data_IF_918505791829
#
_entry.id   IF_918505791829
#
_cell.length_a   1.000
_cell.length_b   1.000
_cell.length_c   1.000
_cell.angle_alpha   90.00
_cell.angle_beta   90.00
_cell.angle_gamma   90.00
#
_symmetry.space_group_name_H-M   'P 1'
#
loop_
_entity.id
_entity.type
_entity.pdbx_description
1 polymer ?
#
# COMPACT_ATOMS: atom_id res chain seq x y z
N UNK A 1 27.82 9.08 -18.28
CA UNK A 1 26.23 10.06 -19.22
C UNK A 1 26.09 11.06 -18.09
N UNK A 2 26.20 12.66 -18.80
CA UNK A 2 26.12 13.06 -18.22
C UNK A 2 24.36 13.42 -18.57
N UNK A 3 23.39 13.00 -17.71
CA UNK A 3 21.85 13.24 -18.28
C UNK A 3 21.54 14.41 -17.70
N UNK A 4 21.23 15.14 -18.25
CA UNK A 4 20.31 16.57 -18.50
C UNK A 4 18.93 16.11 -18.26
N UNK A 5 18.61 15.99 -16.27
CA UNK A 5 17.19 15.88 -16.07
C UNK A 5 16.61 17.06 -15.78
N UNK A 6 15.88 17.09 -16.74
CA UNK A 6 14.70 18.65 -16.51
C UNK A 6 13.79 18.21 -15.47
N UNK A 7 14.35 19.21 -14.02
CA UNK A 7 13.52 19.34 -12.60
C UNK A 7 12.69 19.84 -12.42
N UNK A 8 11.51 20.29 -13.01
CA UNK A 8 10.59 21.20 -13.00
C UNK A 8 9.64 21.07 -13.98
N UNK A 9 9.40 20.13 -15.06
CA UNK A 9 8.22 19.91 -15.56
C UNK A 9 7.12 19.04 -14.51
N UNK A 10 6.07 19.88 -13.75
CA UNK A 10 5.03 19.00 -13.18
C UNK A 10 3.54 19.08 -13.66
N UNK A 11 3.12 18.38 -13.61
CA UNK A 11 1.79 18.26 -14.70
C UNK A 11 0.76 19.70 -14.13
N UNK A 12 -0.12 20.09 -15.03
CA UNK A 12 -1.14 21.21 -14.45
C UNK A 12 -2.03 20.63 -14.10
N UNK A 13 -2.85 21.33 -13.26
CA UNK A 13 -4.36 20.95 -12.67
C UNK A 13 -5.13 20.13 -13.55
N UNK A 14 -5.27 20.71 -15.05
CA UNK A 14 -6.09 20.45 -16.10
C UNK A 14 -5.71 19.20 -16.52
N UNK A 15 -4.78 18.42 -16.19
CA UNK A 15 -3.26 17.19 -16.98
C UNK A 15 -3.96 16.56 -15.55
N UNK A 16 -3.87 17.10 -14.04
CA UNK A 16 -3.80 15.75 -13.35
C UNK A 16 -5.26 15.46 -12.84
N UNK A 17 -6.70 16.28 -12.97
CA UNK A 17 -7.89 15.99 -12.66
C UNK A 17 -8.71 14.73 -13.60
N UNK A 18 -7.96 14.65 -14.43
CA UNK A 18 -8.69 13.23 -15.29
C UNK A 18 -7.53 12.13 -14.61
N UNK A 19 -6.42 12.33 -14.32
CA UNK A 19 -5.65 11.19 -13.81
C UNK A 19 -5.90 10.65 -12.77
N UNK A 20 -6.44 12.01 -12.04
CA UNK A 20 -7.20 11.25 -10.71
C UNK A 20 -8.50 10.39 -10.53
N UNK A 21 -9.30 10.26 -11.48
CA UNK A 21 -9.97 9.47 -11.97
C UNK A 21 -10.35 8.44 -12.32
N UNK A 22 -8.84 7.69 -12.60
CA UNK A 22 -8.27 6.79 -13.00
C UNK A 22 -7.78 5.60 -11.98
N UNK A 23 -7.35 6.75 -10.64
CA UNK A 23 -7.24 5.88 -9.60
C UNK A 23 -8.92 4.71 -9.10
N UNK A 24 -8.04 3.71 -8.41
CA UNK A 24 -9.52 2.68 -8.14
C UNK A 24 -9.74 3.34 -6.99
N UNK A 25 -9.08 4.07 -6.12
CA UNK A 25 -9.58 5.20 -4.81
C UNK A 25 -10.16 6.54 -5.16
N UNK A 26 -10.53 6.85 -6.15
CA UNK A 26 -10.93 7.86 -6.72
C UNK A 26 -12.21 7.75 -5.59
N UNK A 27 -12.17 9.63 -4.92
CA UNK A 27 -13.39 9.16 -4.31
C UNK A 27 -13.59 8.66 -3.40
N UNK A 28 -12.79 7.85 -3.17
CA UNK A 28 -13.07 6.91 -1.50
C UNK A 28 -12.93 7.10 -0.40
N UNK A 29 -13.77 7.13 0.78
CA UNK A 29 -13.58 8.08 1.72
C UNK A 29 -13.94 7.27 2.72
N UNK A 30 -13.48 6.87 4.05
CA UNK A 30 -13.78 6.22 4.92
C UNK A 30 -14.38 6.61 6.05
N UNK A 31 -15.83 6.69 6.37
CA UNK A 31 -16.60 8.02 7.37
C UNK A 31 -15.94 7.51 8.77
N UNK A 32 -15.35 8.33 9.20
CA UNK A 32 -14.92 8.24 10.50
C UNK A 32 -15.74 8.07 11.89
N UNK A 33 -17.05 8.02 11.79
CA UNK A 33 -17.88 7.43 12.86
C UNK A 33 -18.02 5.90 12.76
N UNK A 34 -17.66 5.23 11.45
CA UNK A 34 -17.66 3.77 11.24
C UNK A 34 -16.79 3.10 12.67
N UNK A 35 -16.00 3.32 12.96
CA UNK A 35 -14.80 3.27 14.02
C UNK A 35 -14.87 3.77 15.26
N UNK A 36 -15.69 4.49 15.58
CA UNK A 36 -16.01 4.77 16.96
C UNK A 36 -16.98 3.65 17.71
N UNK A 37 -17.51 2.67 17.02
CA UNK A 37 -17.57 2.24 17.90
C UNK A 37 -16.63 0.87 18.13
N UNK A 38 -17.10 0.07 19.64
CA UNK A 38 -15.53 -0.40 19.93
C UNK A 38 -16.28 -1.59 20.54
N UNK A 39 -15.49 -2.52 20.92
CA UNK A 39 -15.80 -4.22 21.67
C UNK A 39 -15.53 -4.10 22.70
N UNK A 40 -14.70 -3.14 23.07
CA UNK A 40 -14.84 -2.85 25.07
C UNK A 40 -15.81 -2.55 25.42
N UNK A 41 -15.83 -2.78 26.78
CA UNK A 41 -16.24 -1.74 27.55
C UNK A 41 -15.99 -0.65 28.00
N UNK A 42 -15.81 0.57 27.23
CA UNK A 42 -15.59 1.43 28.15
C UNK A 42 -16.37 1.99 28.42
N UNK A 43 -15.93 3.19 29.83
CA UNK A 43 -17.09 3.78 30.08
C UNK A 43 -16.31 5.79 30.85
N UNK A 44 -16.95 6.93 30.90
CA UNK A 44 -16.63 7.70 31.01
C UNK A 44 -15.98 8.93 30.33
N UNK A 45 -14.76 8.84 30.67
CA UNK A 45 -13.13 9.79 29.76
C UNK A 45 -13.00 8.63 28.92
N UNK A 46 -12.74 7.15 28.95
CA UNK A 46 -12.25 6.55 27.99
C UNK A 46 -12.99 6.44 26.33
N UNK A 47 -14.30 6.34 26.73
CA UNK A 47 -15.14 6.58 25.76
C UNK A 47 -14.58 7.92 24.48
N UNK A 48 -14.77 8.86 25.26
CA UNK A 48 -14.39 10.18 25.01
C UNK A 48 -12.93 10.10 23.82
N UNK A 49 -12.15 9.21 24.64
CA UNK A 49 -10.59 9.37 24.16
C UNK A 49 -10.58 8.02 23.27
N UNK A 50 -11.21 7.28 23.32
CA UNK A 50 -11.49 6.36 21.87
C UNK A 50 -12.22 6.82 21.32
N UNK A 51 -13.14 7.73 21.18
CA UNK A 51 -13.84 8.05 19.87
C UNK A 51 -13.13 9.65 19.22
N UNK A 52 -12.29 10.33 20.36
CA UNK A 52 -11.07 11.31 19.18
C UNK A 52 -10.18 10.59 18.60
N UNK A 53 -9.60 9.10 19.31
CA UNK A 53 -8.89 8.59 18.67
C UNK A 53 -8.71 7.71 17.51
N UNK A 54 -10.16 7.17 17.28
CA UNK A 54 -11.03 6.88 16.11
C UNK A 54 -11.22 7.55 15.20
N UNK A 55 -11.42 9.17 15.33
CA UNK A 55 -11.75 10.42 14.36
C UNK A 55 -10.34 10.58 13.63
N UNK A 56 -9.41 10.91 14.99
CA UNK A 56 -8.14 11.00 14.52
C UNK A 56 -7.31 10.59 13.14
N UNK A 57 -7.09 9.13 13.30
CA UNK A 57 -6.75 7.57 12.54
C UNK A 57 -7.37 7.90 11.87
N UNK A 58 -9.07 8.17 11.47
CA UNK A 58 -9.54 7.95 10.43
C UNK A 58 -8.84 9.20 9.42
N UNK A 59 -9.27 10.12 9.95
CA UNK A 59 -8.59 11.63 9.08
C UNK A 59 -6.93 11.45 8.68
N UNK A 60 -6.36 10.70 9.43
CA UNK A 60 -5.09 10.44 9.05
C UNK A 60 -4.98 9.66 8.19
N UNK A 61 -5.82 8.18 7.85
CA UNK A 61 -6.29 7.13 6.40
C UNK A 61 -6.44 7.83 5.94
N UNK A 62 -7.95 8.49 5.81
CA UNK A 62 -7.98 9.19 4.49
C UNK A 62 -7.33 10.43 3.82
N UNK A 63 -6.26 10.99 4.77
CA UNK A 63 -5.59 11.67 3.95
C UNK A 63 -4.03 11.13 3.52
N UNK A 64 -4.08 9.72 4.14
CA UNK A 64 -3.53 8.76 3.01
C UNK A 64 -3.75 7.92 2.15
N UNK A 65 -5.19 7.82 1.97
CA UNK A 65 -6.10 7.37 0.82
C UNK A 65 -5.77 8.54 -0.56
N UNK A 66 -6.05 9.31 -0.53
CA UNK A 66 -5.69 10.76 -0.83
C UNK A 66 -4.49 11.06 -1.91
N UNK A 67 -3.75 10.85 -0.99
CA UNK A 67 -2.11 10.48 -1.42
C UNK A 67 -2.07 9.61 -2.29
N UNK A 68 -2.85 8.53 -2.48
CA UNK A 68 -2.22 7.45 -3.15
C UNK A 68 -3.16 7.65 -4.50
N UNK A 69 -4.26 8.33 -4.49
CA UNK A 69 -4.51 8.98 -5.52
C UNK A 69 -3.87 9.78 -6.21
N UNK A 70 -3.52 10.68 -5.31
CA UNK A 70 -2.22 11.72 -6.14
C UNK A 70 -0.89 11.18 -6.64
N UNK A 71 -0.67 10.50 -5.82
CA UNK A 71 1.04 9.68 -6.33
C UNK A 71 0.38 8.43 -8.07
N UNK A 72 -0.60 8.00 -7.33
CA UNK A 72 -0.83 7.17 -8.36
C UNK A 72 -1.16 8.24 -9.79
N UNK A 73 -1.97 8.84 -10.04
CA UNK A 73 -2.08 10.17 -10.89
C UNK A 73 -0.75 10.64 -11.42
N UNK A 74 0.26 10.40 -11.00
CA UNK A 74 1.51 10.92 -11.08
C UNK A 74 2.19 10.21 -11.75
N UNK A 75 2.10 8.89 -11.39
CA UNK A 75 2.30 7.38 -12.32
C UNK A 75 2.03 7.20 -13.38
N UNK A 76 0.67 7.60 -13.38
CA UNK A 76 0.09 7.72 -15.10
C UNK A 76 0.33 8.87 -15.76
N UNK A 77 0.42 9.58 -15.36
CA UNK A 77 1.49 11.24 -15.91
C UNK A 77 2.50 10.96 -15.95
N UNK A 78 3.40 10.27 -15.82
CA UNK A 78 4.74 10.02 -16.38
C UNK A 78 5.20 8.93 -17.20
N UNK A 79 4.14 8.10 -16.88
CA UNK A 79 3.84 6.65 -17.86
C UNK A 79 3.23 7.15 -19.23
N UNK A 80 2.22 8.01 -19.17
CA UNK A 80 2.00 8.49 -20.24
C UNK A 80 2.47 9.48 -21.37
N UNK A 81 3.49 10.36 -20.82
CA UNK A 81 4.67 10.44 -21.47
C UNK A 81 5.89 9.99 -21.86
N UNK A 82 5.84 8.73 -22.11
CA UNK A 82 6.16 8.07 -22.65
C UNK A 82 7.75 7.50 -21.31
N UNK A 83 8.23 6.30 -21.36
CA UNK A 83 8.95 5.23 -20.56
C UNK A 83 9.26 3.97 -21.19
N UNK A 84 10.53 3.81 -22.45
CA UNK A 84 10.53 2.56 -23.31
C UNK A 84 11.69 1.61 -22.34
N UNK A 85 11.31 1.57 -20.89
CA UNK A 85 12.21 0.57 -20.44
C UNK A 85 11.92 -0.95 -20.16
N UNK A 86 10.82 -1.37 -20.87
CA UNK A 86 10.55 -2.78 -21.36
C UNK A 86 10.96 -3.45 -22.36
N UNK A 87 11.31 -2.57 -23.82
CA UNK A 87 11.89 -2.84 -24.78
C UNK A 87 13.27 -3.69 -25.10
N UNK A 88 13.27 -4.78 -25.50
CA UNK A 88 14.51 -5.47 -25.97
C UNK A 88 15.60 -4.66 -26.65
N UNK A 89 16.76 -4.05 -26.74
CA UNK A 89 17.72 -4.10 -25.28
C UNK A 89 16.96 -3.18 -24.21
N UNK A 90 16.50 -3.19 -23.28
CA UNK A 90 15.85 -2.57 -22.41
C UNK A 90 16.68 -0.99 -22.13
N UNK A 91 18.04 -0.40 -22.73
CA UNK A 91 17.85 0.47 -22.58
C UNK A 91 18.94 1.03 -23.75
N UNK A 92 18.60 0.47 -24.78
CA UNK A 92 19.16 0.98 -25.95
C UNK A 92 18.90 2.89 -26.53
N UNK A 93 19.77 4.04 -25.52
CA UNK A 93 19.96 4.89 -25.67
C UNK A 93 18.41 5.90 -25.39
N UNK A 94 17.46 5.53 -24.21
CA UNK A 94 16.65 5.90 -23.93
C UNK A 94 16.88 7.58 -24.31
N UNK A 95 15.66 8.29 -24.76
CA UNK A 95 16.23 10.23 -24.64
C UNK A 95 16.19 10.63 -23.14
N UNK A 96 16.83 11.47 -22.88
CA UNK A 96 16.85 12.43 -22.28
C UNK A 96 15.27 12.38 -20.96
N UNK A 97 14.32 13.19 -22.15
CA UNK A 97 12.83 13.27 -21.86
C UNK A 97 12.41 12.04 -21.38
N UNK A 98 12.44 10.71 -21.56
CA UNK A 98 12.27 9.61 -21.25
C UNK A 98 12.99 9.36 -19.78
N UNK A 99 14.05 9.51 -19.73
CA UNK A 99 14.92 9.75 -18.45
C UNK A 99 14.26 10.44 -17.54
N UNK A 100 13.95 11.48 -17.58
CA UNK A 100 13.17 12.60 -16.38
C UNK A 100 12.07 11.99 -16.29
N UNK A 101 10.63 11.68 -17.21
CA UNK A 101 9.81 10.74 -16.99
C UNK A 101 10.05 9.52 -16.04
N UNK A 102 11.12 8.79 -16.42
CA UNK A 102 11.67 7.44 -15.46
C UNK A 102 11.80 7.97 -13.96
N UNK A 103 12.73 8.96 -13.84
CA UNK A 103 13.36 9.40 -12.59
C UNK A 103 11.92 9.84 -11.81
N UNK A 104 11.30 10.54 -11.95
CA UNK A 104 9.88 11.15 -11.35
C UNK A 104 8.71 9.81 -11.39
N UNK A 105 8.84 9.00 -12.57
CA UNK A 105 7.87 8.03 -12.39
C UNK A 105 8.59 7.04 -10.90
N UNK A 106 9.69 6.72 -11.08
CA UNK A 106 10.20 6.01 -10.14
C UNK A 106 9.97 6.43 -8.64
N UNK A 107 10.05 7.90 -8.15
CA UNK A 107 10.29 8.09 -7.05
C UNK A 107 8.57 8.28 -6.82
N UNK A 108 7.89 8.53 -7.63
CA UNK A 108 6.45 8.36 -7.14
C UNK A 108 6.06 6.74 -6.71
N UNK A 109 7.02 5.75 -7.37
CA UNK A 109 6.69 4.55 -6.89
C UNK A 109 7.15 4.11 -5.40
N UNK A 110 8.04 4.99 -4.98
CA UNK A 110 8.42 4.21 -3.27
C UNK A 110 7.41 5.20 -2.59
N UNK A 111 7.23 6.43 -3.24
CA UNK A 111 5.95 7.29 -2.33
C UNK A 111 4.06 6.58 -1.76
N UNK A 112 4.21 5.57 -3.22
CA UNK A 112 2.71 5.13 -3.69
C UNK A 112 3.16 3.61 -2.91
N UNK A 113 4.09 2.62 -2.90
CA UNK A 113 4.26 1.59 -2.27
C UNK A 113 4.82 2.07 -0.42
N UNK A 114 4.95 3.08 -0.56
CA UNK A 114 5.13 3.40 1.05
C UNK A 114 4.22 3.55 2.27
N UNK A 115 3.34 4.57 1.26
CA UNK A 115 2.11 5.01 1.88
C UNK A 115 1.09 4.35 1.73
N UNK A 116 1.16 3.40 0.86
CA UNK A 116 -0.32 2.26 0.78
C UNK A 116 0.41 0.91 2.25
N UNK A 117 1.21 0.89 1.96
CA UNK A 117 1.23 -0.30 3.38
C UNK A 117 1.32 0.67 4.23
N UNK A 118 1.50 1.96 4.88
CA UNK A 118 0.78 2.78 6.06
C UNK A 118 -0.07 2.72 5.95
N UNK A 119 -1.06 3.35 5.19
CA UNK A 119 -2.62 3.26 5.06
C UNK A 119 -3.21 1.89 5.44
N UNK A 120 -2.44 0.51 5.18
CA UNK A 120 -3.02 -0.80 5.89
C UNK A 120 -2.72 -0.60 7.82
N UNK A 121 -1.35 0.13 7.94
CA UNK A 121 -1.16 0.01 8.89
C UNK A 121 -1.97 0.92 10.19
N UNK A 122 -2.55 1.98 9.54
CA UNK A 122 -3.71 2.72 10.43
C UNK A 122 -4.63 2.27 10.15
N UNK A 123 -4.74 1.53 9.30
CA UNK A 123 -6.64 0.62 9.64
C UNK A 123 -6.22 -0.46 10.55
N UNK A 124 -4.99 -1.03 10.54
CA UNK A 124 -4.75 -1.95 11.62
C UNK A 124 -4.91 -1.07 12.89
N UNK A 125 -4.54 -0.17 13.15
CA UNK A 125 -4.00 0.71 14.58
C UNK A 125 -6.11 0.90 14.84
N UNK A 126 -6.94 1.60 14.18
CA UNK A 126 -8.38 1.05 14.13
C UNK A 126 -8.83 -0.08 14.46
N UNK A 127 -8.40 -1.12 13.64
CA UNK A 127 -9.14 -2.76 13.95
C UNK A 127 -8.64 -2.83 15.31
N UNK A 128 -7.44 -2.54 15.55
CA UNK A 128 -6.89 -2.74 17.39
C UNK A 128 -7.71 -2.00 18.04
N UNK A 129 -8.12 -0.58 17.93
CA UNK A 129 -9.25 -0.08 18.85
C UNK A 129 -10.23 -0.75 18.64
N UNK A 130 -10.98 -0.48 17.36
CA UNK A 130 -12.54 -1.12 17.70
C UNK A 130 -12.65 -2.26 18.14
N UNK A 131 -11.90 -3.37 17.60
CA UNK A 131 -12.24 -4.68 18.05
C UNK A 131 -11.50 -5.27 19.46
N UNK A 132 -10.54 -4.72 20.04
CA UNK A 132 -10.16 -4.74 21.19
C UNK A 132 -9.28 -5.52 21.46
N UNK A 133 -8.38 -5.29 19.89
CA UNK A 133 -7.37 -6.66 19.61
C UNK A 133 -5.89 -6.41 20.49
N UNK A 134 -5.65 -7.35 21.04
CA UNK A 134 -4.91 -7.68 22.01
C UNK A 134 -3.27 -6.96 21.60
N UNK A 135 -2.79 -5.64 22.22
CA UNK A 135 -1.77 -5.02 22.33
C UNK A 135 -0.43 -5.72 22.99
N UNK A 136 -0.37 -6.85 23.29
CA UNK A 136 0.72 -7.39 24.10
C UNK A 136 1.03 -9.12 24.49
N UNK A 137 1.30 -9.11 24.05
CA UNK A 137 1.70 -10.93 24.43
C UNK A 137 3.12 -11.30 25.69
N UNK A 138 2.40 -12.19 26.19
CA UNK A 138 3.54 -12.72 27.07
C UNK A 138 4.31 -13.59 26.26
N UNK A 139 5.84 -14.02 26.55
CA UNK A 139 7.03 -14.33 25.82
C UNK A 139 7.94 -14.91 27.27
N UNK A 140 7.98 -16.04 27.05
CA UNK A 140 9.27 -16.38 28.41
C UNK A 140 8.94 -15.34 29.44
N UNK A 141 7.81 -15.25 30.03
CA UNK A 141 7.94 -14.25 31.17
C UNK A 141 7.72 -13.45 31.10
N UNK A 142 8.45 -12.42 30.04
CA UNK A 142 8.37 -10.65 29.58
C UNK A 142 6.46 -10.45 28.88
N UNK A 143 6.31 -9.45 29.49
CA UNK A 143 5.90 -8.88 28.58
C UNK A 143 6.10 -7.78 27.43
N UNK A 144 5.57 -8.67 25.84
CA UNK A 144 5.78 -7.30 25.09
C UNK A 144 4.73 -7.28 24.08
N UNK A 145 4.99 -5.79 23.92
CA UNK A 145 4.07 -4.82 23.00
C UNK A 145 4.34 -5.61 21.37
N UNK A 146 3.24 -5.51 20.84
CA UNK A 146 2.35 -6.21 19.73
C UNK A 146 2.65 -4.89 18.97
N UNK A 147 3.39 -4.94 17.76
CA UNK A 147 3.44 -3.80 16.34
C UNK A 147 1.82 -4.19 16.41
N UNK A 148 1.31 -2.64 15.75
CA UNK A 148 -0.13 -2.35 15.45
C UNK A 148 -0.30 -2.65 13.97
N UNK A 149 0.61 -3.30 13.61
CA UNK A 149 0.55 -4.09 11.51
C UNK A 149 -0.48 -4.29 10.93
N UNK A 150 -0.99 -3.82 10.03
CA UNK A 150 -1.72 -5.04 9.02
C UNK A 150 -1.70 -6.38 9.23
N UNK A 151 -0.48 -7.17 9.75
CA UNK A 151 -0.43 -8.58 9.66
C UNK A 151 -0.06 -9.07 10.76
N UNK A 152 0.16 -8.10 11.92
CA UNK A 152 -0.46 -8.55 13.59
C UNK A 152 -2.16 -8.49 13.86
N UNK A 153 -2.65 -7.43 13.02
CA UNK A 153 -4.33 -7.23 13.00
C UNK A 153 -4.43 -8.71 12.53
N UNK A 154 -4.49 -9.06 11.12
CA UNK A 154 -5.14 -10.63 10.99
C UNK A 154 -4.73 -11.34 12.05
N UNK A 155 -3.56 -11.60 12.19
CA UNK A 155 -3.40 -12.45 13.35
C UNK A 155 -4.77 -12.51 14.64
N UNK A 156 -4.54 -11.73 15.23
CA UNK A 156 -5.77 -11.55 16.33
C UNK A 156 -7.10 -11.44 15.48
N UNK A 157 -7.36 -10.72 14.47
CA UNK A 157 -8.63 -11.13 13.56
C UNK A 157 -9.05 -12.38 13.60
N UNK A 158 -8.29 -13.26 13.23
CA UNK A 158 -8.32 -14.39 13.39
C UNK A 158 -9.19 -15.69 14.65
N UNK A 159 -8.56 -15.32 15.70
CA UNK A 159 -9.29 -15.64 16.35
C UNK A 159 -10.19 -14.82 16.83
N UNK A 160 -10.78 -13.77 16.96
CA UNK A 160 -11.94 -12.94 17.28
C UNK A 160 -13.35 -13.49 16.47
N UNK A 161 -12.68 -13.29 15.32
CA UNK A 161 -13.56 -13.27 13.74
C UNK A 161 -13.20 -14.34 12.64
N UNK A 162 -13.43 -15.62 12.71
CA UNK A 162 -12.74 -16.06 11.54
C UNK A 162 -13.50 -16.06 9.71
N UNK A 163 -15.02 -15.38 9.87
CA UNK A 163 -15.13 -15.05 8.75
C UNK A 163 -14.69 -13.60 8.08
N UNK A 164 -14.35 -12.64 8.47
CA UNK A 164 -14.10 -11.46 8.16
C UNK A 164 -12.42 -11.76 8.51
N UNK A 165 -11.72 -12.39 9.03
CA UNK A 165 -10.24 -13.42 8.72
C UNK A 165 -10.08 -13.85 7.72
N UNK A 166 -11.44 -14.86 6.81
CA UNK A 166 -11.22 -15.27 6.21
C UNK A 166 -11.58 -14.48 4.97
N UNK A 167 -12.51 -13.55 5.26
CA UNK A 167 -12.41 -12.23 3.68
C UNK A 167 -11.10 -11.85 3.71
N UNK A 168 -10.43 -11.16 4.65
CA UNK A 168 -9.46 -10.69 4.46
C UNK A 168 -7.92 -11.30 4.01
N UNK A 169 -7.79 -12.55 4.28
CA UNK A 169 -6.84 -13.46 4.15
C UNK A 169 -6.82 -13.79 2.44
N UNK A 170 -8.03 -14.10 2.27
CA UNK A 170 -8.05 -14.16 0.74
C UNK A 170 -7.61 -13.06 -0.14
N UNK A 171 -7.83 -11.72 0.39
CA UNK A 171 -7.02 -10.96 -0.44
C UNK A 171 -5.54 -10.65 -0.18
N UNK A 172 -5.22 -10.92 1.14
CA UNK A 172 -3.49 -10.97 1.59
C UNK A 172 -2.79 -12.05 0.84
N UNK A 173 -3.38 -13.56 0.90
CA UNK A 173 -2.87 -14.01 -0.26
C UNK A 173 -2.70 -14.54 -1.67
N UNK A 174 -3.22 -13.61 -2.10
CA UNK A 174 -3.84 -13.34 -3.72
C UNK A 174 -1.95 -13.19 -4.17
N UNK A 175 -2.17 -13.37 -5.34
CA UNK A 175 -0.60 -12.93 -6.30
C UNK A 175 -0.15 -12.07 -6.17
N UNK A 176 -1.40 -10.82 -6.62
CA UNK A 176 -1.37 -9.48 -6.77
C UNK A 176 -1.01 -8.73 -5.52
N UNK A 177 -1.63 -8.99 -4.06
CA UNK A 177 -0.89 -8.46 -3.14
C UNK A 177 0.34 -8.80 -2.57
N UNK A 178 0.86 -9.79 -3.17
CA UNK A 178 2.31 -10.95 -2.96
C UNK A 178 3.44 -10.25 -3.82
N UNK A 179 2.95 -9.86 -4.88
CA UNK A 179 3.48 -9.06 -6.26
C UNK A 179 3.97 -7.54 -5.36
N UNK A 180 2.49 -6.72 -4.87
CA UNK A 180 2.44 -5.20 -4.24
C UNK A 180 3.50 -5.53 -3.16
N UNK A 181 3.78 -6.65 -2.29
CA UNK A 181 3.96 -6.39 -0.74
C UNK A 181 5.68 -6.77 -1.23
N UNK A 182 6.18 -7.60 -2.17
CA UNK A 182 7.73 -7.78 -2.99
C UNK A 182 7.97 -6.60 -3.41
N UNK A 183 7.18 -5.78 -3.98
CA UNK A 183 7.73 -4.52 -4.67
C UNK A 183 8.24 -3.22 -3.70
N UNK A 184 7.11 -3.49 -2.45
CA UNK A 184 7.26 -2.21 -1.84
C UNK A 184 8.35 -2.51 -0.50
N UNK A 185 8.74 -4.22 -0.21
CA UNK A 185 9.99 -5.04 0.48
C UNK A 185 11.31 -4.79 -0.22
N UNK A 186 11.09 -4.74 -1.46
CA UNK A 186 12.10 -4.33 -2.38
C UNK A 186 12.60 -2.82 -2.24
N UNK A 187 11.75 -2.05 -2.30
CA UNK A 187 12.20 -0.67 -1.69
C UNK A 187 12.60 -0.29 -0.65
N UNK A 188 12.30 -0.53 -0.12
CA UNK A 188 12.38 -0.37 1.69
C UNK A 188 13.86 -0.90 2.12
N UNK A 189 14.08 -2.15 1.79
CA UNK A 189 14.97 -3.26 2.47
C UNK A 189 16.00 -3.75 1.84
N UNK A 190 16.16 -3.55 0.48
CA UNK A 190 16.56 -4.14 -0.28
C UNK A 190 17.21 -3.31 -1.76
N UNK A 191 17.08 -3.50 -2.71
CA UNK A 191 17.12 -2.68 -4.22
C UNK A 191 16.20 -2.83 -4.96
N UNK A 192 15.20 -1.85 -5.27
CA UNK A 192 14.36 -1.34 -5.66
C UNK A 192 14.15 -1.85 -7.20
N UNK A 193 12.76 -2.61 -7.63
CA UNK A 193 12.52 -3.37 -8.72
C UNK A 193 12.39 -3.00 -9.57
N UNK A 194 13.10 -1.50 -10.34
CA UNK A 194 13.16 -0.67 -11.71
C UNK A 194 14.45 -0.24 -11.48
N UNK A 195 15.48 -0.85 -10.94
CA UNK A 195 16.73 -0.61 -10.83
C UNK A 195 17.31 -2.09 -11.12
N UNK A 196 18.13 -1.92 -12.57
CA UNK A 196 18.80 -3.26 -13.01
C UNK A 196 19.57 -3.89 -12.39
N UNK A 197 19.68 -5.27 -11.90
CA UNK A 197 20.83 -6.00 -11.34
C UNK A 197 21.28 -7.54 -11.76
N UNK A 198 22.06 -7.65 -11.39
CA UNK A 198 22.45 -8.96 -12.18
C UNK A 198 21.96 -9.91 -11.09
N UNK A 199 21.68 -11.08 -11.08
CA UNK A 199 21.86 -12.01 -10.20
C UNK A 199 22.23 -13.07 -10.99
N UNK A 200 23.07 -13.95 -9.25
CA UNK A 200 23.64 -15.16 -9.74
C UNK A 200 22.47 -16.56 -9.63
N UNK A 201 22.45 -17.39 -10.69
CA UNK A 201 21.39 -18.15 -10.21
C UNK A 201 21.85 -19.45 -10.47
N UNK A 202 21.97 -20.52 -9.26
CA UNK A 202 22.55 -21.76 -9.28
C UNK A 202 21.77 -22.78 -9.84
N UNK A 203 21.90 -23.17 -10.97
CA UNK A 203 20.84 -24.47 -11.77
C UNK A 203 20.71 -25.41 -10.88
N UNK A 204 20.02 -26.22 -10.86
CA UNK A 204 19.82 -27.63 -10.22
C UNK A 204 21.09 -28.73 -10.59
N UNK A 205 21.56 -28.61 -11.55
CA UNK A 205 22.82 -29.20 -12.28
C UNK A 205 24.37 -28.24 -11.46
N UNK A 206 24.31 -27.25 -10.84
CA UNK A 206 25.33 -26.67 -10.21
C UNK A 206 26.19 -25.38 -11.46
N UNK A 207 25.69 -25.31 -12.42
CA UNK A 207 25.82 -24.05 -13.23
C UNK A 207 25.27 -23.02 -12.53
N UNK A 208 25.76 -22.10 -12.51
CA UNK A 208 25.46 -20.55 -12.19
C UNK A 208 26.29 -19.80 -13.57
N UNK A 209 24.17 -19.36 -13.72
CA UNK A 209 24.03 -18.39 -14.90
C UNK A 209 23.33 -16.67 -14.25
N UNK A 210 24.01 -16.19 -14.39
CA UNK A 210 23.88 -14.49 -14.45
C UNK A 210 22.35 -13.64 -14.94
N UNK A 211 21.42 -13.98 -14.54
CA UNK A 211 20.27 -13.12 -15.08
C UNK A 211 19.95 -11.65 -14.76
N UNK A 212 19.49 -11.15 -15.58
CA UNK A 212 19.41 -9.75 -15.18
C UNK A 212 17.76 -9.29 -14.49
N UNK A 213 17.65 -9.07 -13.41
CA UNK A 213 16.43 -8.46 -12.76
C UNK A 213 15.89 -7.10 -12.97
N UNK A 214 15.11 -7.08 -13.45
CA UNK A 214 13.96 -5.68 -13.59
C UNK A 214 12.77 -5.38 -14.14
N UNK A 215 12.10 -4.78 -13.28
CA UNK A 215 10.88 -4.69 -13.53
C UNK A 215 10.32 -3.22 -14.29
N UNK A 216 9.76 -3.69 -15.60
CA UNK A 216 9.45 -2.45 -16.52
C UNK A 216 8.32 -1.54 -15.70
N UNK A 217 8.65 0.10 -16.40
CA UNK A 217 7.01 0.89 -15.38
C UNK A 217 6.23 0.55 -15.69
N UNK A 218 5.86 -0.20 -16.94
CA UNK A 218 4.40 -0.52 -17.63
C UNK A 218 3.95 -1.62 -16.19
N UNK A 219 5.31 -2.64 -15.70
CA UNK A 219 4.70 -4.47 -14.85
C UNK A 219 4.51 -2.78 -13.68
N UNK A 220 5.20 -2.05 -12.72
CA UNK A 220 5.06 -1.23 -12.07
C UNK A 220 3.77 -0.52 -11.39
N UNK A 221 3.20 0.11 -12.57
CA UNK A 221 1.83 0.93 -13.30
C UNK A 221 0.92 -0.09 -12.56
N UNK A 222 1.00 -1.04 -13.32
CA UNK A 222 -0.34 -2.33 -13.43
C UNK A 222 -0.13 -3.10 -11.59
N UNK A 223 0.79 -3.47 -11.25
CA UNK A 223 1.35 -2.95 -9.81
C UNK A 223 0.38 -3.37 -8.93
N UNK A 224 1.00 -1.87 -8.96
CA UNK A 224 0.45 -0.21 -8.17
C UNK A 224 -1.06 -0.57 -8.51
N UNK A 225 -2.16 -0.51 -9.53
CA UNK A 225 -3.53 -0.44 -9.84
C UNK A 225 -3.66 -1.87 -9.22
N UNK A 226 -3.74 -2.70 -9.14
CA UNK A 226 -3.59 -3.71 -8.86
C UNK A 226 -4.01 -3.69 -7.12
N UNK A 227 -2.73 -3.51 -6.98
CA UNK A 227 -2.99 -2.71 -4.89
C UNK A 227 -3.78 -2.02 -4.82
N UNK A 228 -4.08 -0.77 -4.81
CA UNK A 228 -5.04 0.22 -5.28
C UNK A 228 -6.69 -0.46 -4.92
N UNK A 229 -6.86 -1.25 -6.05
CA UNK A 229 -8.29 -2.22 -5.88
C UNK A 229 -8.30 -3.03 -5.03
N UNK A 230 -7.28 -4.05 -4.44
CA UNK A 230 -7.20 -4.86 -3.28
C UNK A 230 -7.54 -3.92 -1.87
N UNK A 231 -6.58 -2.99 -1.87
CA UNK A 231 -7.10 -1.94 -0.81
C UNK A 231 -8.25 -1.17 -0.85
N UNK A 232 -8.93 -0.74 -1.47
CA UNK A 232 -10.64 -0.95 -1.42
C UNK A 232 -10.97 -2.08 -1.48
N UNK A 233 -11.15 -2.90 -1.59
CA UNK A 233 -11.83 -4.30 -1.51
C UNK A 233 -11.80 -4.36 0.25
N UNK A 234 -10.03 -4.14 1.15
CA UNK A 234 -10.16 -4.44 2.42
C UNK A 234 -10.82 -3.29 2.84
N UNK A 235 -10.89 -2.24 2.31
CA UNK A 235 -11.64 -1.22 3.15
C UNK A 235 -13.32 -1.14 2.96
N UNK A 236 -13.99 -2.14 2.07
CA UNK A 236 -15.32 -2.15 1.90
C UNK A 236 -15.27 -3.52 3.16
N UNK A 237 -14.82 -4.46 2.81
CA UNK A 237 -15.08 -5.73 3.61
C UNK A 237 -14.78 -5.25 5.26
N UNK A 238 -13.60 -4.28 5.72
CA UNK A 238 -13.98 -4.09 7.12
C UNK A 238 -15.39 -2.85 7.30
N UNK A 239 -15.18 -2.18 6.34
CA UNK A 239 -16.67 -1.29 6.82
C UNK A 239 -17.56 -1.94 6.52
N UNK A 240 -18.43 -2.56 5.86
CA UNK A 240 -19.36 -3.56 6.05
C UNK A 240 -19.44 -4.59 7.16
N UNK A 241 -18.43 -5.29 7.41
CA UNK A 241 -18.36 -5.63 8.97
C UNK A 241 -18.59 -4.93 10.03
N UNK A 242 -17.88 -3.11 9.85
CA UNK A 242 -18.42 -3.00 11.56
C UNK A 242 -19.96 -2.05 11.20
N UNK A 243 -20.40 -1.81 10.23
CA UNK A 243 -22.07 -2.10 9.89
C UNK A 243 -22.81 -2.45 10.36
N UNK A 244 -23.03 -4.40 10.17
CA UNK A 244 -23.00 -5.19 10.73
C UNK A 244 -23.26 -5.44 12.28
N UNK A 245 -21.97 -5.12 12.97
CA UNK A 245 -21.68 -4.83 14.37
C UNK A 245 -22.40 -3.03 14.77
N UNK A 246 -22.51 -2.35 14.72
CA UNK A 246 -23.21 -1.04 14.90
C UNK A 246 -25.04 -1.42 15.10
N UNK A 247 -25.31 -2.49 13.57
CA UNK A 247 -26.72 -2.74 13.89
C UNK A 247 -27.57 -3.92 15.02
N UNK A 248 -26.73 -4.64 15.29
CA UNK A 248 -26.73 -5.66 16.48
C UNK A 248 -26.84 -5.23 17.75
N UNK A 249 -26.63 -3.60 17.87
CA UNK A 249 -26.75 -2.81 19.01
C UNK A 249 -28.31 -2.24 19.43
#
# INVERSE_FOLDING_TARGET
>A
MTIKIDLFEFPTKEEMTPLLKESPLYSYRIKGDLFCWTREELAGFDMIDHHIAAQDLSRSLNNRIFQLDLSYSYLLYYSKRGISDGEYPYFKKMPEEEWTNKIHFENYVDILFSKAFTALDLLAHLLFACLGLKTEKKVKGKTKNINKSFNNAMFQIKKLDRELYNKLDKIRDSLEFQKASKVRNDIIHNQPPYEMRNEKVKSPGGTETVIVKYVPSKEILNIARDLLELMRQIFIIVEDFLKEKQLCL
#
